data_IF_629126883981
#
_entry.id   IF_629126883981
#
_cell.length_a   1.000
_cell.length_b   1.000
_cell.length_c   1.000
_cell.angle_alpha   90.00
_cell.angle_beta   90.00
_cell.angle_gamma   90.00
#
_symmetry.space_group_name_H-M   'P 1'
#
loop_
_entity.id
_entity.type
_entity.pdbx_description
1 polymer ?
#
# COMPACT_ATOMS: atom_id res chain seq x y z
N UNK A 1 11.35 -40.32 -27.58
CA UNK A 1 11.36 -39.53 -25.97
C UNK A 1 12.10 -38.31 -25.52
N UNK A 2 13.37 -38.54 -25.54
CA UNK A 2 14.27 -37.54 -25.37
C UNK A 2 13.78 -36.14 -26.46
N UNK A 3 13.68 -36.21 -27.20
CA UNK A 3 13.42 -35.04 -28.41
C UNK A 3 12.32 -34.03 -27.44
N UNK A 4 11.40 -34.35 -27.46
CA UNK A 4 10.07 -33.77 -26.54
C UNK A 4 10.48 -33.29 -25.45
N UNK A 5 11.40 -34.06 -24.52
CA UNK A 5 11.95 -33.51 -23.13
C UNK A 5 12.64 -31.84 -23.53
N UNK A 6 13.67 -32.41 -24.42
CA UNK A 6 14.53 -31.23 -24.53
C UNK A 6 14.13 -29.80 -25.23
N UNK A 7 12.86 -30.35 -26.19
CA UNK A 7 11.85 -28.67 -26.79
C UNK A 7 11.18 -28.13 -25.35
N UNK A 8 10.42 -29.14 -24.19
CA UNK A 8 10.00 -28.74 -23.04
C UNK A 8 10.90 -27.86 -22.07
N UNK A 9 12.16 -27.98 -21.94
CA UNK A 9 12.88 -27.46 -21.24
C UNK A 9 13.76 -26.42 -21.73
N UNK A 10 13.63 -26.20 -23.21
CA UNK A 10 14.39 -25.19 -23.83
C UNK A 10 12.99 -23.88 -24.11
N UNK A 11 11.87 -24.03 -24.16
CA UNK A 11 10.26 -23.55 -24.31
C UNK A 11 10.25 -22.82 -22.50
N UNK A 12 10.37 -23.38 -21.13
CA UNK A 12 10.11 -23.42 -19.58
C UNK A 12 11.58 -21.90 -19.89
N UNK A 13 12.48 -22.32 -20.07
CA UNK A 13 14.02 -21.64 -20.55
C UNK A 13 13.61 -20.30 -20.63
N UNK A 14 12.90 -20.15 -22.00
CA UNK A 14 12.57 -18.82 -22.99
C UNK A 14 11.24 -18.06 -22.34
N UNK A 15 10.77 -18.99 -21.32
CA UNK A 15 9.41 -18.44 -20.89
C UNK A 15 9.90 -17.74 -20.20
N UNK A 16 11.14 -17.97 -19.25
CA UNK A 16 11.46 -17.59 -17.40
C UNK A 16 12.25 -16.58 -17.64
N UNK A 17 12.79 -16.50 -18.80
CA UNK A 17 13.57 -15.13 -19.76
C UNK A 17 13.12 -14.08 -20.33
N UNK A 18 11.60 -14.56 -20.74
CA UNK A 18 10.76 -13.58 -21.66
C UNK A 18 9.91 -12.74 -19.74
N UNK A 19 9.54 -13.56 -19.06
CA UNK A 19 9.42 -13.41 -18.00
C UNK A 19 10.17 -12.41 -16.78
N UNK A 20 11.28 -12.44 -16.82
CA UNK A 20 12.40 -11.72 -16.30
C UNK A 20 13.03 -10.55 -16.95
N UNK A 21 12.77 -10.20 -17.87
CA UNK A 21 12.67 -8.89 -19.00
C UNK A 21 11.33 -8.39 -18.64
N UNK A 22 10.16 -8.73 -18.39
CA UNK A 22 9.40 -8.35 -18.26
C UNK A 22 9.09 -7.50 -17.07
N UNK A 23 10.07 -7.93 -15.75
CA UNK A 23 9.66 -7.62 -14.29
C UNK A 23 10.91 -6.71 -14.45
N UNK A 24 12.00 -6.78 -15.02
CA UNK A 24 13.14 -5.92 -15.06
C UNK A 24 12.02 -4.35 -15.33
N UNK A 25 12.19 -4.67 -16.70
CA UNK A 25 11.11 -3.75 -17.76
C UNK A 25 9.82 -2.59 -16.96
N UNK A 26 9.05 -3.16 -15.70
CA UNK A 26 7.96 -2.98 -15.01
C UNK A 26 9.14 -2.43 -13.41
N UNK A 27 9.94 -2.84 -13.35
CA UNK A 27 10.84 -1.87 -12.16
C UNK A 27 11.56 -0.70 -12.57
N UNK A 28 12.35 -0.52 -13.88
CA UNK A 28 12.72 0.29 -14.44
C UNK A 28 11.35 1.59 -14.68
N UNK A 29 9.81 1.20 -14.92
CA UNK A 29 8.95 2.06 -15.15
C UNK A 29 8.28 2.52 -13.95
N UNK A 30 8.47 1.66 -12.80
CA UNK A 30 8.20 2.04 -11.54
C UNK A 30 9.19 3.21 -10.96
N UNK A 31 10.19 2.56 -10.83
CA UNK A 31 11.50 3.82 -10.46
C UNK A 31 11.47 5.20 -11.25
N UNK A 32 11.27 5.25 -12.57
CA UNK A 32 10.95 6.32 -13.29
C UNK A 32 9.59 7.05 -13.12
N UNK A 33 8.60 6.28 -12.59
CA UNK A 33 7.64 7.10 -12.29
C UNK A 33 7.41 7.51 -10.76
N UNK A 34 8.04 7.45 -9.74
CA UNK A 34 8.61 7.41 -8.43
C UNK A 34 9.31 8.66 -9.06
N UNK A 35 10.29 8.87 -9.42
CA UNK A 35 11.25 10.19 -9.96
C UNK A 35 10.22 10.89 -10.31
N UNK A 36 9.15 10.81 -11.50
CA UNK A 36 8.71 11.78 -12.21
C UNK A 36 7.97 12.54 -11.09
N UNK A 37 6.86 11.76 -10.65
CA UNK A 37 5.63 11.81 -9.12
C UNK A 37 6.62 12.84 -8.47
N UNK A 38 8.11 12.75 -7.36
CA UNK A 38 8.12 13.30 -6.67
C UNK A 38 8.55 14.44 -6.95
N UNK A 39 8.98 14.86 -8.47
CA UNK A 39 9.52 16.05 -8.77
C UNK A 39 8.61 17.18 -9.35
N UNK A 40 7.69 16.23 -9.46
CA UNK A 40 6.62 17.31 -9.74
C UNK A 40 4.64 17.12 -9.44
N UNK A 41 5.22 16.19 -8.95
CA UNK A 41 3.49 15.78 -8.00
C UNK A 41 2.68 14.65 -8.87
N UNK A 42 2.28 13.89 -8.35
CA UNK A 42 1.42 13.24 -8.91
C UNK A 42 0.39 13.46 -10.32
N UNK A 43 0.00 14.97 -10.10
CA UNK A 43 -1.16 15.32 -10.97
C UNK A 43 -0.38 15.94 -12.37
N UNK A 44 0.65 16.21 -11.99
CA UNK A 44 1.44 16.66 -13.38
C UNK A 44 3.07 15.90 -13.66
N UNK A 45 2.78 14.77 -13.36
CA UNK A 45 3.45 13.73 -13.84
C UNK A 45 3.19 13.07 -14.82
N UNK A 46 4.15 12.99 -16.06
CA UNK A 46 4.02 12.91 -17.54
C UNK A 46 4.44 11.11 -17.63
N UNK A 47 3.67 10.37 -18.46
CA UNK A 47 3.77 9.22 -18.77
C UNK A 47 4.83 9.23 -19.85
N UNK A 48 4.74 10.08 -20.80
CA UNK A 48 6.03 9.89 -21.63
C UNK A 48 7.18 10.41 -21.34
N UNK A 49 7.24 10.91 -20.22
CA UNK A 49 8.55 11.28 -20.00
C UNK A 49 8.97 10.25 -18.37
N UNK A 50 8.17 9.28 -18.07
CA UNK A 50 8.29 8.00 -17.53
C UNK A 50 9.28 7.15 -18.40
N UNK A 51 7.99 6.93 -19.41
CA UNK A 51 8.47 6.29 -20.43
C UNK A 51 9.88 6.11 -20.87
N UNK A 52 10.24 7.09 -21.48
CA UNK A 52 11.59 7.95 -22.04
C UNK A 52 12.85 7.58 -20.87
N UNK A 53 12.20 7.71 -19.31
CA UNK A 53 12.93 7.66 -18.69
C UNK A 53 13.47 6.05 -18.14
N UNK A 54 12.91 5.06 -18.55
CA UNK A 54 12.20 3.86 -18.56
C UNK A 54 13.44 3.15 -19.52
N UNK A 55 13.45 3.84 -20.76
CA UNK A 55 13.91 3.32 -21.99
C UNK A 55 13.63 2.78 -23.03
N UNK A 56 11.46 2.74 -22.84
CA UNK A 56 10.63 2.35 -23.67
C UNK A 56 9.80 3.62 -23.93
N UNK A 57 9.03 2.74 -25.01
CA UNK A 57 7.76 3.46 -25.60
C UNK A 57 6.31 3.83 -24.61
N UNK A 58 5.97 4.74 -24.61
CA UNK A 58 4.75 4.93 -23.53
C UNK A 58 4.00 4.21 -23.89
N UNK A 59 3.58 3.24 -24.94
CA UNK A 59 2.41 1.98 -25.18
C UNK A 59 2.83 1.00 -23.86
N UNK A 60 4.38 1.02 -24.00
CA UNK A 60 4.89 0.11 -22.58
C UNK A 60 4.58 0.18 -21.30
N UNK A 61 4.61 1.48 -21.04
CA UNK A 61 4.19 1.67 -19.54
C UNK A 61 2.35 1.39 -19.37
N UNK A 62 1.46 1.58 -20.39
CA UNK A 62 0.14 1.27 -20.28
C UNK A 62 0.00 -0.72 -20.19
N UNK A 63 0.94 -1.11 -20.55
CA UNK A 63 1.03 -2.72 -20.58
C UNK A 63 1.17 -3.65 -19.06
N UNK A 64 2.38 -2.77 -18.66
CA UNK A 64 2.46 -2.80 -17.13
C UNK A 64 1.45 -2.41 -16.34
N UNK A 65 1.00 -0.98 -16.32
CA UNK A 65 0.45 0.03 -15.37
C UNK A 65 -0.82 0.66 -15.90
N UNK A 66 -2.26 -0.13 -15.72
CA UNK A 66 -3.15 0.43 -16.78
C UNK A 66 -3.69 1.86 -16.90
N UNK A 67 -3.36 2.17 -15.77
CA UNK A 67 -3.11 3.78 -15.12
C UNK A 67 -2.36 4.18 -14.80
N UNK A 68 -2.09 5.80 -14.38
CA UNK A 68 -0.78 6.28 -13.63
C UNK A 68 -0.67 5.94 -11.98
N UNK A 69 -2.35 5.83 -11.81
CA UNK A 69 -2.92 5.45 -10.38
C UNK A 69 -2.23 4.36 -10.18
N UNK A 70 -2.00 3.23 -10.89
CA UNK A 70 -1.75 2.04 -10.73
C UNK A 70 -0.22 1.85 -9.47
N UNK A 71 0.38 2.99 -10.60
CA UNK A 71 1.72 2.95 -9.51
C UNK A 71 1.74 3.60 -8.20
N UNK A 72 0.87 4.35 -8.02
CA UNK A 72 0.78 4.67 -6.33
C UNK A 72 0.05 3.52 -5.62
N UNK A 73 -1.07 3.05 -6.05
CA UNK A 73 -1.27 1.33 -5.74
C UNK A 73 0.04 1.02 -5.06
N UNK A 74 0.68 0.88 -6.30
CA UNK A 74 1.86 -0.12 -6.21
C UNK A 74 2.72 0.30 -5.24
N UNK A 75 2.98 1.24 -5.03
CA UNK A 75 3.61 2.13 -4.05
C UNK A 75 3.11 1.56 -2.32
N UNK A 76 1.75 2.07 -2.29
CA UNK A 76 1.35 1.87 -1.12
C UNK A 76 1.21 0.32 -0.85
N UNK A 77 1.06 -0.78 -1.64
CA UNK A 77 0.99 -2.27 -1.33
C UNK A 77 2.36 -2.39 -0.74
N UNK A 78 3.27 -1.92 -1.15
CA UNK A 78 4.94 -2.27 -0.98
C UNK A 78 5.28 -1.66 0.31
N UNK A 79 5.11 -0.45 0.66
CA UNK A 79 4.87 -0.10 2.07
C UNK A 79 4.03 -0.66 3.15
N UNK A 80 3.09 -0.60 2.98
CA UNK A 80 2.29 -1.69 3.69
C UNK A 80 2.87 -2.97 4.29
N UNK A 81 3.26 -3.56 2.61
CA UNK A 81 4.04 -5.32 2.82
C UNK A 81 4.98 -4.89 3.87
N UNK A 82 5.92 -4.17 3.58
CA UNK A 82 7.06 -3.36 4.81
C UNK A 82 6.59 -2.80 6.14
N UNK A 83 5.24 -2.33 6.40
CA UNK A 83 5.08 -2.01 7.70
C UNK A 83 4.48 -3.19 8.05
N UNK A 84 3.96 -4.44 7.59
CA UNK A 84 4.03 -5.57 8.27
C UNK A 84 4.99 -6.49 8.55
N UNK A 85 5.85 -6.45 7.89
CA UNK A 85 7.10 -7.39 8.01
C UNK A 85 7.76 -6.39 9.12
N UNK A 86 7.90 -5.24 8.98
CA UNK A 86 8.60 -4.50 10.28
C UNK A 86 7.93 -4.27 12.11
N UNK A 87 6.53 -4.63 11.80
CA UNK A 87 5.92 -4.65 13.09
C UNK A 87 5.60 -6.34 13.43
N UNK A 88 6.03 -7.16 12.90
CA UNK A 88 6.15 -8.53 12.82
C UNK A 88 5.28 -9.08 13.72
N UNK A 89 5.27 -10.25 14.86
CA UNK A 89 4.45 -10.38 15.80
C UNK A 89 4.15 -8.92 16.66
N UNK A 90 3.26 -7.59 16.43
CA UNK A 90 2.71 -7.29 17.57
C UNK A 90 2.61 -7.39 18.37
N UNK A 91 2.84 -7.28 19.84
CA UNK A 91 2.19 -7.93 21.09
C UNK A 91 2.23 -5.75 22.02
N UNK A 92 0.75 -6.58 22.78
CA UNK A 92 0.36 -5.63 23.17
C UNK A 92 -0.88 -5.79 23.10
N UNK A 93 -1.71 -5.13 24.07
CA UNK A 93 -3.27 -4.30 23.76
C UNK A 93 -3.37 -3.71 22.34
N UNK A 94 -4.16 -3.47 22.06
CA UNK A 94 -5.23 -2.97 20.54
C UNK A 94 -4.64 -1.73 20.76
N UNK A 95 -4.77 -0.77 21.74
CA UNK A 95 -4.58 0.52 21.18
C UNK A 95 -3.14 0.90 21.52
N UNK A 96 -1.82 0.40 22.08
CA UNK A 96 -0.50 -0.08 21.45
C UNK A 96 -0.28 -0.42 20.22
N UNK A 97 -0.89 -1.68 19.62
CA UNK A 97 -1.06 -2.13 18.35
C UNK A 97 -1.13 -0.86 17.48
N UNK A 98 -2.61 -0.62 17.63
CA UNK A 98 -2.64 0.34 16.35
C UNK A 98 -1.85 1.88 16.36
N UNK A 99 -0.96 2.19 17.85
CA UNK A 99 -0.16 3.54 18.15
C UNK A 99 1.48 2.88 16.68
N UNK A 100 1.78 1.79 16.75
CA UNK A 100 2.44 1.30 16.13
C UNK A 100 2.11 1.27 14.76
N UNK A 101 1.19 0.54 14.40
CA UNK A 101 1.03 0.99 13.00
C UNK A 101 0.95 2.55 12.90
N UNK A 102 0.70 3.41 13.21
CA UNK A 102 0.65 5.01 13.13
C UNK A 102 2.70 5.25 13.13
N UNK A 103 3.23 4.77 13.20
CA UNK A 103 4.29 4.95 13.87
C UNK A 103 4.82 4.01 12.45
N UNK A 104 4.82 3.56 12.47
CA UNK A 104 5.87 2.88 11.01
C UNK A 104 4.72 3.58 9.55
N UNK A 105 3.72 3.64 9.66
CA UNK A 105 3.12 4.54 8.51
C UNK A 105 3.82 5.81 8.36
N UNK A 106 3.83 6.40 9.32
CA UNK A 106 4.86 7.65 9.47
C UNK A 106 6.34 7.69 9.46
N UNK A 107 6.80 6.48 9.09
CA UNK A 107 8.14 5.90 8.43
C UNK A 107 8.01 6.11 7.25
N UNK A 108 7.24 5.30 6.46
CA UNK A 108 6.88 5.52 5.26
C UNK A 108 6.59 7.26 4.72
N UNK A 109 5.97 8.17 5.28
CA UNK A 109 6.14 8.95 4.67
C UNK A 109 7.43 9.74 4.58
N UNK A 110 8.61 9.51 6.00
CA UNK A 110 9.85 10.07 5.98
C UNK A 110 10.59 9.54 4.80
N UNK A 111 10.04 7.81 4.51
CA UNK A 111 11.14 7.26 3.22
C UNK A 111 10.60 7.55 1.63
N UNK A 112 8.90 8.09 1.61
CA UNK A 112 8.50 8.43 0.32
C UNK A 112 9.02 9.70 -0.18
N UNK A 113 8.70 10.58 1.06
CA UNK A 113 8.93 12.05 1.13
C UNK A 113 6.97 12.92 0.74
N UNK A 114 6.73 13.85 1.51
CA UNK A 114 5.62 14.69 1.95
C UNK A 114 4.93 14.33 0.28
N UNK A 115 5.40 14.87 -1.13
CA UNK A 115 4.62 14.68 -2.35
C UNK A 115 4.46 13.34 -2.53
N UNK A 116 5.07 12.26 -2.80
CA UNK A 116 4.39 10.88 -2.86
C UNK A 116 3.29 10.25 -1.86
N UNK A 117 3.86 10.70 -0.51
CA UNK A 117 2.72 9.78 0.63
C UNK A 117 1.61 10.28 0.12
N UNK A 118 1.49 11.98 0.46
CA UNK A 118 0.19 12.25 0.07
C UNK A 118 -0.63 12.21 -0.91
N UNK A 119 0.24 12.18 -2.34
CA UNK A 119 -0.45 11.51 -3.31
C UNK A 119 -1.10 10.55 -3.44
N UNK A 120 -0.30 9.51 -2.69
CA UNK A 120 -0.60 7.94 -2.25
C UNK A 120 -2.08 8.21 -1.52
N UNK A 121 -2.01 8.59 -0.17
CA UNK A 121 -3.19 8.55 0.55
C UNK A 121 -4.34 9.07 0.09
N UNK A 122 -4.06 10.28 -0.77
CA UNK A 122 -5.06 11.29 -1.21
C UNK A 122 -5.90 10.27 -2.03
N UNK A 123 -5.02 9.01 -3.32
CA UNK A 123 -5.98 8.38 -3.87
C UNK A 123 -7.18 7.85 -3.38
N UNK A 124 -7.23 7.51 -2.25
CA UNK A 124 -8.49 7.06 -1.52
C UNK A 124 -9.52 7.81 -1.11
N UNK A 125 -9.19 8.98 -1.63
CA UNK A 125 -10.56 9.99 -1.22
C UNK A 125 -10.78 10.39 -3.25
N UNK A 126 -10.04 9.59 -4.21
CA UNK A 126 -9.92 10.21 -5.24
C UNK A 126 -11.18 9.62 -6.19
N UNK A 127 -11.95 10.21 -7.06
CA UNK A 127 -12.85 9.56 -8.00
C UNK A 127 -11.80 8.87 -9.26
N UNK A 128 -10.83 8.70 -9.24
CA UNK A 128 -9.45 8.15 -10.17
C UNK A 128 -9.50 7.01 -9.98
N UNK A 129 -9.59 6.78 -8.44
CA UNK A 129 -9.09 5.47 -7.91
C UNK A 129 -9.87 3.84 -8.78
N UNK A 130 -8.60 3.24 -8.95
CA UNK A 130 -9.40 2.24 -9.95
C UNK A 130 -10.17 1.07 -8.94
N UNK A 131 -11.33 0.89 -9.38
CA UNK A 131 -12.58 0.50 -8.99
C UNK A 131 -12.42 -1.24 -8.30
N UNK A 132 -11.72 -1.90 -9.14
CA UNK A 132 -10.86 -2.90 -8.46
C UNK A 132 -9.89 -2.83 -7.42
N UNK A 133 -9.52 -1.93 -6.98
CA UNK A 133 -8.53 -1.54 -5.88
C UNK A 133 -9.50 -1.36 -4.13
N UNK A 134 -9.87 -2.17 -4.08
CA UNK A 134 -10.50 -2.32 -2.30
C UNK A 134 -9.78 -2.30 -1.04
N UNK A 135 -9.88 -1.16 -0.48
CA UNK A 135 -9.00 -1.17 0.50
C UNK A 135 -9.28 -2.57 1.41
N UNK A 136 -10.16 -3.06 1.44
CA UNK A 136 -10.56 -4.39 2.15
C UNK A 136 -9.26 -5.46 1.89
N UNK A 137 -8.99 -5.28 0.92
CA UNK A 137 -7.90 -6.18 0.38
C UNK A 137 -6.11 -6.03 0.18
N UNK A 138 -6.41 -4.62 1.46
CA UNK A 138 -4.66 -4.16 1.18
C UNK A 138 -4.01 -5.58 1.98
N UNK A 139 -3.03 -5.40 2.11
CA UNK A 139 -2.06 -5.99 3.03
C UNK A 139 -2.50 -5.51 4.51
N UNK A 140 -2.68 -3.73 4.84
CA UNK A 140 -2.22 -3.44 6.58
C UNK A 140 -3.95 -3.49 6.57
N UNK A 141 -4.92 -3.49 5.97
CA UNK A 141 -6.41 -3.62 6.54
C UNK A 141 -6.23 -4.93 7.09
N UNK A 142 -5.90 -6.28 6.08
CA UNK A 142 -5.98 -7.78 6.65
C UNK A 142 -4.88 -7.81 7.68
N UNK A 143 -4.24 -7.35 7.97
CA UNK A 143 -3.79 -7.22 9.30
C UNK A 143 -3.89 -6.77 10.49
N UNK A 144 -4.83 -5.79 10.14
CA UNK A 144 -5.62 -5.04 11.22
C UNK A 144 -7.17 -5.88 11.63
N UNK A 145 -7.46 -6.75 10.56
CA UNK A 145 -8.35 -7.30 11.01
C UNK A 145 -8.25 -8.96 11.73
N UNK A 146 -6.81 -8.58 11.46
CA UNK A 146 -6.55 -9.94 12.86
C UNK A 146 -6.22 -9.39 14.07
N UNK A 147 -5.65 -7.92 13.84
CA UNK A 147 -5.39 -7.57 15.34
C UNK A 147 -6.61 -7.15 15.93
N UNK A 148 -7.85 -6.91 15.53
CA UNK A 148 -9.17 -6.50 16.17
C UNK A 148 -9.79 -7.85 16.52
N UNK A 149 -9.39 -9.05 15.59
CA UNK A 149 -9.70 -10.74 16.10
C UNK A 149 -9.55 -11.15 17.24
N UNK A 150 -8.36 -10.47 17.48
CA UNK A 150 -7.11 -10.95 18.62
C UNK A 150 -8.05 -10.39 19.90
N UNK A 151 -8.22 -8.74 19.50
CA UNK A 151 -8.77 -8.22 20.44
C UNK A 151 -10.34 -8.64 20.99
N UNK A 152 -10.68 -8.87 20.14
CA UNK A 152 -12.23 -9.40 20.41
C UNK A 152 -12.04 -10.81 20.87
N UNK A 153 -11.02 -11.67 20.68
CA UNK A 153 -10.62 -13.23 21.52
C UNK A 153 -10.44 -12.89 23.37
N UNK A 154 -9.66 -11.64 23.14
CA UNK A 154 -8.79 -11.00 24.84
C UNK A 154 -10.33 -10.55 25.19
N UNK A 155 -11.66 -10.04 24.76
CA UNK A 155 -12.54 -8.96 25.16
C UNK A 155 -12.18 -8.06 25.32
N UNK A 156 -11.40 -7.12 25.07
CA UNK A 156 -10.95 -5.95 24.41
C UNK A 156 -12.33 -5.34 23.88
N UNK A 157 -12.65 -5.77 22.56
CA UNK A 157 -13.65 -5.47 21.39
C UNK A 157 -14.58 -5.81 21.45
N UNK A 158 -15.84 -6.02 21.62
CA UNK A 158 -17.31 -6.69 21.22
C UNK A 158 -16.87 -8.06 20.00
N UNK A 159 -17.42 -9.40 20.41
CA UNK A 159 -17.56 -10.00 19.62
C UNK A 159 -17.95 -9.81 18.32
N UNK A 160 -19.14 -9.20 18.54
CA UNK A 160 -20.20 -8.99 17.12
C UNK A 160 -19.66 -8.43 16.51
N UNK A 161 -19.36 -7.27 16.93
CA UNK A 161 -18.85 -6.16 16.04
C UNK A 161 -17.69 -6.65 14.51
N UNK A 162 -18.07 -6.07 13.77
CA UNK A 162 -17.36 -5.86 12.43
C UNK A 162 -15.94 -5.46 12.49
N UNK A 163 -15.09 -6.75 12.75
CA UNK A 163 -13.48 -6.34 13.14
C UNK A 163 -13.07 -6.00 11.03
N UNK A 164 -13.73 -5.83 10.22
CA UNK A 164 -13.31 -5.52 8.72
C UNK A 164 -14.04 -3.81 8.92
N UNK A 165 -14.54 -3.85 9.21
CA UNK A 165 -15.40 -2.63 9.70
C UNK A 165 -14.94 -1.62 10.51
N UNK A 166 -14.56 -1.90 11.80
CA UNK A 166 -13.62 -1.23 12.61
C UNK A 166 -12.09 -0.72 12.18
N UNK A 167 -11.48 -1.96 11.40
CA UNK A 167 -10.00 -1.59 10.54
C UNK A 167 -10.25 -0.34 9.74
N UNK A 168 -11.48 -0.87 8.58
CA UNK A 168 -11.95 0.34 7.91
C UNK A 168 -11.86 1.58 8.14
N UNK A 169 -12.64 1.67 9.43
CA UNK A 169 -12.61 3.09 9.77
C UNK A 169 -10.90 3.84 10.73
N UNK A 170 -10.90 2.99 10.85
CA UNK A 170 -9.27 3.31 11.39
C UNK A 170 -8.04 3.62 10.19
N UNK A 171 -8.19 2.95 9.06
CA UNK A 171 -7.50 3.26 8.22
C UNK A 171 -7.65 4.55 7.11
N UNK A 172 -9.25 4.77 7.25
CA UNK A 172 -10.01 5.74 6.60
C UNK A 172 -9.57 7.09 7.14
N UNK A 173 -9.53 7.21 8.66
CA UNK A 173 -9.80 8.19 9.71
C UNK A 173 -8.10 8.43 9.51
N UNK A 174 -7.17 8.03 9.69
CA UNK A 174 -5.56 7.87 10.43
C UNK A 174 -5.18 8.62 8.55
N UNK A 175 -5.75 8.51 7.35
CA UNK A 175 -5.50 8.48 5.97
C UNK A 175 -5.82 9.95 5.39
N UNK A 176 -7.08 10.20 6.13
CA UNK A 176 -7.69 11.21 5.87
C UNK A 176 -6.35 12.19 6.85
N UNK A 177 -6.42 12.03 8.18
CA UNK A 177 -5.26 12.70 8.93
C UNK A 177 -4.09 12.79 8.49
N UNK A 178 -3.66 12.36 7.56
CA UNK A 178 -2.07 11.96 6.93
C UNK A 178 -2.23 13.24 6.06
N UNK A 179 -3.50 12.70 4.93
CA UNK A 179 -3.21 13.30 3.54
C UNK A 179 -3.61 14.99 3.63
N UNK A 180 -3.60 15.36 4.77
CA UNK A 180 -4.31 17.09 4.97
C UNK A 180 -2.28 17.65 5.56
N UNK A 181 -1.81 16.39 5.46
CA UNK A 181 -0.11 17.22 6.16
C UNK A 181 -0.01 18.34 7.26
N UNK A 182 -1.64 18.23 8.08
CA UNK A 182 -2.02 18.97 9.74
C UNK A 182 -1.61 18.21 10.31
N UNK A 183 -0.72 17.12 10.99
CA UNK A 183 -0.84 16.03 11.77
C UNK A 183 0.51 16.17 12.49
N UNK A 184 0.40 16.43 13.71
CA UNK A 184 1.22 16.16 14.97
C UNK A 184 1.00 15.10 15.90
N UNK A 185 2.03 14.67 16.55
CA UNK A 185 1.86 13.46 17.37
C UNK A 185 0.87 13.47 18.74
N UNK A 186 0.58 14.72 19.20
CA UNK A 186 -0.76 14.70 19.73
C UNK A 186 -1.77 14.65 18.99
N UNK A 187 -2.17 15.01 18.11
CA UNK A 187 -3.50 14.54 17.17
C UNK A 187 -3.12 12.94 16.93
N UNK A 188 -2.29 12.12 16.45
CA UNK A 188 -2.48 11.01 16.15
C UNK A 188 -2.82 10.26 17.85
N UNK A 189 -2.21 10.18 18.70
CA UNK A 189 -1.67 10.11 19.91
C UNK A 189 -3.40 10.11 19.98
N UNK A 190 -4.25 11.31 20.25
CA UNK A 190 -5.75 11.23 20.36
C UNK A 190 -6.58 10.78 19.35
N UNK A 191 -6.11 10.45 18.33
CA UNK A 191 -6.72 9.89 17.11
C UNK A 191 -7.03 8.21 17.44
N UNK A 192 -5.74 7.85 17.64
CA UNK A 192 -5.78 6.36 18.55
C UNK A 192 -6.72 5.87 19.95
N UNK A 193 -6.40 6.99 20.48
CA UNK A 193 -7.18 6.73 21.58
C UNK A 193 -8.89 6.79 21.58
N UNK A 194 -9.05 7.61 20.84
CA UNK A 194 -10.48 7.78 20.61
C UNK A 194 -11.08 6.67 19.63
N UNK A 195 -10.85 6.54 18.83
CA UNK A 195 -10.93 4.71 18.30
C UNK A 195 -11.02 3.90 19.16
N UNK A 196 -9.86 3.98 19.54
CA UNK A 196 -9.78 2.54 20.29
C UNK A 196 -11.17 2.14 21.50
N UNK A 197 -11.18 3.62 22.24
CA UNK A 197 -12.37 3.70 23.28
C UNK A 197 -13.92 3.60 22.47
N UNK A 198 -13.77 3.98 21.07
CA UNK A 198 -14.86 3.45 20.37
C UNK A 198 -15.31 2.25 19.98
N UNK A 199 -14.26 1.38 19.98
CA UNK A 199 -14.18 -0.10 19.70
C UNK A 199 -14.25 -0.63 21.07
N UNK A 200 -14.37 -0.57 21.94
CA UNK A 200 -14.26 -1.09 23.31
C UNK A 200 -15.84 -1.37 23.85
N UNK A 201 -16.08 -2.42 24.37
CA UNK A 201 -16.99 -2.54 25.05
C UNK A 201 -17.41 -1.43 26.43
N UNK A 202 -18.64 -1.08 25.96
CA UNK A 202 -20.07 -0.45 27.08
C UNK A 202 -20.53 -1.00 28.10
#
# INVERSE_FOLDING_TARGET
MASARAASSANSAAASVREARRLETRARLFDAALSEISQRGFAAADVSAIAAAAGVVRGTFYFHFPTKEHVLIEVERNEETRIISELGDAKGDLASVLAQVVQHVLRAERRLGDAVFRDMLGLHFSSTRPVEDELTQHPLAQFLVGVIGRAQDEGQVPADADAAELGTFFLTGLFALLSTGAHDEALLSRYVATIVKGMERR
#
